data_IF_777074313320
#
_entry.id   IF_777074313320
#
_cell.length_a   1.000
_cell.length_b   1.000
_cell.length_c   1.000
_cell.angle_alpha   90.00
_cell.angle_beta   90.00
_cell.angle_gamma   90.00
#
_symmetry.space_group_name_H-M   'P 1'
#
loop_
_entity.id
_entity.type
_entity.pdbx_description
1 polymer ?
#
# COMPACT_ATOMS: atom_id res chain seq x y z
N UNK A 1 9.64 -7.92 -12.80
CA UNK A 1 7.78 -7.54 -13.01
C UNK A 1 7.87 -6.09 -11.69
N UNK A 2 7.63 -4.91 -12.38
CA UNK A 2 7.86 -4.23 -11.88
C UNK A 2 5.76 -4.01 -11.05
N UNK A 3 5.61 -4.69 -11.19
CA UNK A 3 4.54 -4.75 -10.57
C UNK A 3 3.59 -6.37 -9.38
N UNK A 4 3.29 -6.38 -8.25
CA UNK A 4 2.82 -7.14 -8.02
C UNK A 4 1.16 -7.69 -7.59
N UNK A 5 0.59 -8.13 -8.70
CA UNK A 5 -0.95 -8.05 -8.01
C UNK A 5 -0.96 -9.18 -7.64
N UNK A 6 -2.33 -9.60 -6.53
CA UNK A 6 -2.48 -10.38 -5.91
C UNK A 6 -3.35 -11.36 -7.15
N UNK A 7 -2.97 -12.66 -6.83
CA UNK A 7 -3.83 -13.79 -7.87
C UNK A 7 -4.50 -14.68 -7.54
N UNK A 8 -5.01 -14.62 -5.79
CA UNK A 8 -5.61 -15.27 -4.81
C UNK A 8 -6.47 -14.65 -4.27
N UNK A 9 -7.16 -13.54 -4.72
CA UNK A 9 -7.88 -12.88 -3.40
C UNK A 9 -9.07 -13.20 -2.46
N UNK A 10 -9.81 -14.48 -3.09
CA UNK A 10 -10.51 -15.54 -2.15
C UNK A 10 -9.78 -16.17 -1.16
N UNK A 11 -8.86 -16.36 -1.53
CA UNK A 11 -8.32 -17.17 -0.47
C UNK A 11 -7.59 -16.51 0.60
N UNK A 12 -7.28 -15.24 0.14
CA UNK A 12 -7.17 -14.55 0.94
C UNK A 12 -8.19 -13.84 2.30
N UNK A 13 -9.34 -13.66 1.77
CA UNK A 13 -10.59 -13.34 2.11
C UNK A 13 -11.20 -14.56 3.44
N UNK A 14 -10.40 -15.68 3.07
CA UNK A 14 -11.19 -16.74 3.36
C UNK A 14 -10.67 -16.92 4.67
N UNK A 15 -9.00 -16.60 4.60
CA UNK A 15 -8.08 -16.53 5.53
C UNK A 15 -8.33 -15.50 6.88
N UNK A 16 -8.58 -13.99 6.28
CA UNK A 16 -8.86 -13.10 6.88
C UNK A 16 -10.30 -13.52 7.36
N UNK A 17 -11.49 -13.72 7.15
CA UNK A 17 -12.58 -13.77 7.56
C UNK A 17 -12.23 -14.92 8.84
N UNK A 18 -11.95 -16.40 8.48
CA UNK A 18 -11.53 -17.24 9.50
C UNK A 18 -10.74 -16.79 10.89
N UNK A 19 -9.74 -16.12 10.63
CA UNK A 19 -8.98 -16.40 11.53
C UNK A 19 -9.48 -14.39 12.73
N UNK A 20 -10.51 -14.10 11.85
CA UNK A 20 -11.22 -12.91 12.13
C UNK A 20 -10.14 -11.78 12.61
N UNK A 21 -9.33 -11.43 11.15
CA UNK A 21 -8.60 -10.67 11.33
C UNK A 21 -9.17 -8.82 9.96
N UNK A 22 -8.57 -8.20 10.80
CA UNK A 22 -8.69 -6.59 10.20
C UNK A 22 -7.60 -6.30 9.09
N UNK A 23 -7.91 -6.02 7.89
CA UNK A 23 -6.87 -5.67 6.78
C UNK A 23 -6.19 -4.20 7.04
N UNK A 24 -5.53 -4.18 7.78
CA UNK A 24 -4.94 -2.30 7.89
C UNK A 24 -3.94 -2.04 7.05
N UNK A 25 -4.25 -2.51 5.94
CA UNK A 25 -3.05 -2.05 5.11
C UNK A 25 -2.40 -3.10 4.06
N UNK A 26 -0.97 -2.92 3.59
CA UNK A 26 -0.27 -3.11 2.88
C UNK A 26 0.90 -2.70 2.60
N UNK A 27 2.13 -3.83 2.48
CA UNK A 27 3.63 -3.72 2.17
C UNK A 27 3.58 -4.42 0.83
N UNK A 28 4.77 -3.62 0.02
CA UNK A 28 5.73 -4.21 -1.15
C UNK A 28 7.16 -3.14 -1.02
N UNK A 29 7.45 -3.95 -2.19
CA UNK A 29 9.39 -3.74 -2.47
C UNK A 29 9.55 -3.05 -3.63
N UNK A 30 10.46 -2.12 -3.71
CA UNK A 30 10.63 -1.27 -4.41
C UNK A 30 12.02 -2.05 -4.99
N UNK A 31 12.19 -2.97 -6.00
CA UNK A 31 13.97 -3.62 -5.59
C UNK A 31 15.11 -2.87 -6.07
N UNK A 32 14.68 -1.42 -7.08
CA UNK A 32 15.95 -1.12 -7.74
C UNK A 32 15.24 0.56 -7.57
N UNK A 33 14.00 0.96 -7.06
CA UNK A 33 13.60 2.21 -7.36
C UNK A 33 13.65 2.87 -6.04
N UNK A 34 13.77 4.05 -5.24
CA UNK A 34 13.29 4.64 -4.46
C UNK A 34 11.98 4.54 -3.61
N UNK A 35 12.06 4.84 -2.65
CA UNK A 35 10.90 5.09 -1.70
C UNK A 35 9.65 6.23 -2.31
N UNK A 36 8.97 5.38 -2.93
CA UNK A 36 7.29 7.13 -3.35
C UNK A 36 6.61 5.80 -3.63
N UNK A 37 5.33 6.40 -3.41
CA UNK A 37 4.00 6.25 -4.14
C UNK A 37 4.22 5.96 -5.84
N UNK A 38 4.31 5.20 -6.51
CA UNK A 38 3.75 5.01 -7.98
C UNK A 38 2.34 4.98 -8.34
N UNK A 39 2.06 5.26 -9.87
CA UNK A 39 1.00 5.17 -10.15
C UNK A 39 0.00 4.24 -9.70
N UNK A 40 0.26 2.94 -9.98
CA UNK A 40 0.04 1.63 -9.23
C UNK A 40 -0.65 1.39 -7.82
N UNK A 41 0.24 2.21 -7.16
CA UNK A 41 0.12 1.91 -6.06
C UNK A 41 -0.49 2.70 -5.41
N UNK A 42 -0.81 4.14 -5.77
CA UNK A 42 -1.59 4.96 -5.58
C UNK A 42 -3.21 4.56 -5.96
N UNK A 43 -3.45 3.73 -7.03
CA UNK A 43 -4.53 3.48 -7.35
C UNK A 43 -5.30 2.33 -6.56
N UNK A 44 -4.60 1.34 -6.39
CA UNK A 44 -4.37 0.16 -5.02
C UNK A 44 -5.10 0.64 -4.13
N UNK A 45 -4.15 1.63 -3.43
CA UNK A 45 -3.92 2.30 -2.14
C UNK A 45 -5.28 3.06 -1.92
N UNK A 46 -5.94 3.55 -2.57
CA UNK A 46 -7.13 4.13 -3.06
C UNK A 46 -7.98 3.52 -2.61
N UNK A 47 -8.74 2.49 -2.73
CA UNK A 47 -9.62 1.27 -2.68
C UNK A 47 -9.48 0.62 -0.95
N UNK A 48 -8.19 0.87 -0.59
CA UNK A 48 -8.01 0.40 0.83
C UNK A 48 -8.73 1.56 1.59
N UNK A 49 -7.56 2.40 1.32
CA UNK A 49 -8.38 3.51 2.72
C UNK A 49 -9.81 3.99 2.31
N UNK A 50 -10.51 4.12 1.04
CA UNK A 50 -11.69 3.97 1.22
C UNK A 50 -12.38 3.27 1.84
N UNK A 51 -12.36 1.88 2.38
CA UNK A 51 -12.50 0.66 2.72
C UNK A 51 -12.38 1.44 4.62
N UNK A 52 -10.66 2.01 4.98
CA UNK A 52 -10.22 2.21 6.18
C UNK A 52 -9.88 3.18 6.08
N UNK A 53 -10.12 4.70 6.51
CA UNK A 53 -9.60 5.70 6.14
C UNK A 53 -8.02 5.66 7.07
N UNK A 54 -8.03 4.84 8.13
CA UNK A 54 -6.63 4.77 8.50
C UNK A 54 -5.33 3.78 7.67
N UNK A 55 -6.17 3.04 6.61
CA UNK A 55 -5.06 2.38 6.10
C UNK A 55 -4.07 2.90 5.83
N UNK A 56 -2.84 2.22 5.61
CA UNK A 56 -1.34 2.53 4.85
C UNK A 56 -0.82 1.47 4.25
N UNK A 57 -0.28 2.37 3.56
CA UNK A 57 0.73 1.32 2.13
C UNK A 57 2.09 1.36 2.66
N UNK A 58 2.86 0.55 2.94
CA UNK A 58 4.58 0.69 3.38
C UNK A 58 5.12 0.27 2.32
N UNK A 59 6.45 0.84 1.73
CA UNK A 59 7.09 1.15 0.70
C UNK A 59 8.38 0.45 1.15
N UNK A 60 8.84 -0.63 0.47
CA UNK A 60 10.64 -1.35 1.33
C UNK A 60 11.06 -0.63 -0.04
N UNK A 61 12.47 -0.02 0.11
CA UNK A 61 13.47 0.39 -0.97
C UNK A 61 15.10 0.07 -0.08
N UNK A 62 15.09 -1.74 -0.48
CA UNK A 62 16.21 -2.04 -0.27
C UNK A 62 17.83 -1.34 -0.63
N UNK A 63 17.55 -1.55 -1.91
CA UNK A 63 18.79 -0.30 -1.93
C UNK A 63 19.13 1.26 -2.06
N UNK A 64 18.03 1.71 -1.10
CA UNK A 64 18.22 3.10 -1.14
C UNK A 64 17.69 3.51 0.57
N UNK A 65 18.02 4.64 0.63
CA UNK A 65 18.17 5.27 2.09
C UNK A 65 16.74 6.69 1.84
N UNK A 66 15.52 6.97 2.31
CA UNK A 66 15.50 5.97 3.50
C UNK A 66 14.79 4.19 2.89
N UNK A 67 15.37 3.43 3.44
CA UNK A 67 15.31 2.18 2.92
C UNK A 67 13.94 1.68 3.19
N UNK A 68 12.99 2.14 3.60
CA UNK A 68 11.01 2.35 3.45
C UNK A 68 10.56 3.34 3.99
N UNK A 69 8.83 3.27 3.87
CA UNK A 69 8.60 4.67 4.32
C UNK A 69 6.98 4.29 4.50
N UNK A 70 6.20 5.00 5.00
CA UNK A 70 4.75 4.65 4.70
C UNK A 70 3.84 5.54 4.56
N UNK A 71 3.14 5.65 3.83
CA UNK A 71 2.28 6.62 3.18
C UNK A 71 0.96 6.38 3.41
N UNK A 72 0.33 7.26 2.82
CA UNK A 72 -1.61 7.11 3.34
C UNK A 72 -1.90 8.84 1.64
N UNK A 73 -2.82 8.11 1.03
CA UNK A 73 -3.41 9.38 0.17
C UNK A 73 -3.81 10.69 1.66
N UNK A 74 -3.59 11.67 0.81
CA UNK A 74 -4.50 12.96 1.16
C UNK A 74 -5.58 13.15 1.39
N UNK A 75 -6.51 13.39 2.60
CA UNK A 75 -7.62 13.62 2.97
C UNK A 75 -8.07 15.25 2.27
N UNK A 76 -9.21 15.40 1.49
CA UNK A 76 -10.25 14.62 0.55
C UNK A 76 -9.35 14.80 -0.92
N UNK A 77 -8.51 15.39 -1.05
CA UNK A 77 -8.03 15.81 -2.13
C UNK A 77 -6.94 14.64 -3.37
N UNK A 78 -6.36 13.76 -2.56
CA UNK A 78 -5.33 12.82 -2.80
C UNK A 78 -6.62 11.61 -3.50
N UNK A 79 -7.88 11.56 -2.41
CA UNK A 79 -8.00 10.34 -2.90
C UNK A 79 -9.44 10.13 -4.07
N UNK A 80 -9.92 11.73 -3.79
CA UNK A 80 -10.73 12.31 -5.19
C UNK A 80 -10.32 12.04 -6.32
N UNK A 81 -9.01 12.55 -6.41
CA UNK A 81 -7.74 12.87 -7.54
C UNK A 81 -7.91 11.33 -8.13
N UNK A 82 -7.55 10.17 -6.97
CA UNK A 82 -7.19 8.79 -7.56
C UNK A 82 -8.75 8.52 -8.23
N UNK A 83 -9.86 8.69 -7.62
CA UNK A 83 -11.10 8.03 -7.75
C UNK A 83 -11.73 8.44 -9.20
N UNK A 84 -11.32 10.09 -9.41
CA UNK A 84 -11.38 10.75 -10.84
C UNK A 84 -10.55 10.20 -12.00
N UNK A 85 -9.76 9.80 -11.86
CA UNK A 85 -8.72 8.81 -12.80
C UNK A 85 -9.62 7.92 -13.91
N UNK A 86 -8.74 7.89 -15.00
CA UNK A 86 -9.48 7.37 -16.46
C UNK A 86 -7.83 6.96 -16.93
N UNK A 87 -6.84 7.09 -16.71
CA UNK A 87 -5.99 6.86 -17.66
C UNK A 87 -5.76 5.36 -17.81
N UNK A 88 -5.72 5.09 -18.99
CA UNK A 88 -5.56 3.55 -18.99
C UNK A 88 -4.08 3.54 -19.28
N UNK A 89 -2.92 3.92 -19.09
CA UNK A 89 -1.90 3.56 -19.04
C UNK A 89 -0.99 3.27 -17.54
N UNK A 90 -0.77 2.41 -17.39
CA UNK A 90 -0.33 1.60 -16.23
C UNK A 90 0.27 2.39 -15.65
N UNK A 91 1.20 3.21 -15.93
CA UNK A 91 2.04 4.37 -14.86
C UNK A 91 1.83 5.64 -15.70
N UNK A 92 1.18 6.65 -15.25
CA UNK A 92 1.01 8.04 -15.26
C UNK A 92 0.99 8.89 -14.29
N UNK A 93 0.90 10.42 -14.61
CA UNK A 93 1.18 11.03 -13.71
C UNK A 93 -0.53 11.79 -13.91
N UNK A 94 -0.91 12.13 -12.13
CA UNK A 94 -1.90 12.83 -11.62
C UNK A 94 -1.59 14.21 -11.47
N UNK A 95 -2.36 15.11 -12.49
CA UNK A 95 -2.34 16.39 -12.39
C UNK A 95 -2.09 17.23 -11.30
N UNK A 96 -2.66 16.58 -10.30
CA UNK A 96 -2.92 17.28 -8.62
C UNK A 96 -1.24 17.09 -7.88
N UNK A 97 -0.92 18.03 -7.36
CA UNK A 97 0.44 17.60 -6.21
C UNK A 97 -0.05 17.60 -5.35
N UNK A 98 0.64 16.86 -4.34
CA UNK A 98 0.33 16.13 -2.72
C UNK A 98 -1.06 14.90 -3.12
N UNK A 99 -0.49 14.14 -3.90
CA UNK A 99 -1.81 13.17 -3.70
C UNK A 99 -1.90 12.20 -2.44
N UNK A 100 -0.30 12.05 -2.34
CA UNK A 100 -0.24 11.10 -0.93
C UNK A 100 0.31 11.82 0.15
N UNK A 101 0.88 11.50 1.09
CA UNK A 101 1.70 11.77 2.12
C UNK A 101 2.41 10.89 3.27
N UNK A 102 3.42 11.23 4.05
CA UNK A 102 4.13 10.26 5.04
C UNK A 102 2.91 10.38 5.85
N UNK A 103 2.63 8.97 6.37
CA UNK A 103 1.76 8.57 7.34
C UNK A 103 2.28 8.64 8.27
N UNK A 104 3.90 7.78 8.95
CA UNK A 104 4.68 8.28 10.14
C UNK A 104 4.34 9.40 11.03
N UNK A 105 4.32 9.77 11.91
CA UNK A 105 4.25 11.03 13.24
C UNK A 105 4.87 12.42 12.25
N UNK A 106 4.48 13.20 12.14
CA UNK A 106 2.98 13.54 13.01
C UNK A 106 1.80 13.15 12.70
N UNK A 107 1.20 12.62 11.60
CA UNK A 107 0.98 11.28 11.33
C UNK A 107 -0.01 10.36 11.84
N UNK A 108 -0.67 9.38 11.55
CA UNK A 108 -1.56 8.47 12.53
C UNK A 108 -0.89 7.56 12.87
N UNK A 109 0.10 7.28 12.37
CA UNK A 109 1.49 6.02 12.19
C UNK A 109 2.44 6.52 13.32
N UNK A 110 2.96 5.18 14.19
CA UNK A 110 3.91 4.80 14.93
C UNK A 110 4.66 3.56 14.82
N UNK A 111 5.71 3.74 15.24
CA UNK A 111 6.89 2.38 15.02
C UNK A 111 6.73 2.36 16.67
N UNK A 112 6.47 1.06 17.06
CA UNK A 112 6.89 0.32 18.11
C UNK A 112 7.38 -1.15 18.05
N UNK A 113 8.97 -0.73 18.86
CA UNK A 113 10.00 -1.64 18.83
C UNK A 113 9.61 -3.21 19.36
N UNK A 114 8.08 -3.44 20.34
CA UNK A 114 8.58 -3.99 21.43
C UNK A 114 7.06 -5.03 21.03
N UNK A 115 6.55 -5.33 19.78
CA UNK A 115 5.29 -5.99 19.40
C UNK A 115 5.71 -7.33 18.24
N UNK A 116 5.13 -8.16 19.29
CA UNK A 116 5.37 -9.34 18.43
C UNK A 116 4.64 -9.39 17.18
N UNK A 117 4.60 -10.22 16.02
CA UNK A 117 3.85 -10.24 14.69
C UNK A 117 4.17 -12.24 14.16
N UNK A 118 3.47 -12.62 13.73
CA UNK A 118 2.97 -13.58 12.71
C UNK A 118 3.10 -13.48 11.32
N UNK A 119 3.66 -14.49 10.73
CA UNK A 119 4.13 -14.09 9.23
C UNK A 119 3.48 -15.47 8.72
N UNK A 120 2.41 -15.22 7.49
CA UNK A 120 1.68 -16.50 7.18
C UNK A 120 2.06 -16.23 5.78
N UNK A 121 2.12 -17.28 4.83
CA UNK A 121 2.97 -17.47 3.48
C UNK A 121 1.77 -18.45 2.70
N UNK A 122 0.69 -17.40 2.25
CA UNK A 122 -0.31 -17.94 1.58
C UNK A 122 0.08 -18.63 0.01
N UNK A 123 1.12 -18.21 -0.32
CA UNK A 123 1.50 -18.70 -1.82
C UNK A 123 1.67 -19.91 -2.17
N UNK A 124 0.76 -20.44 -3.07
CA UNK A 124 0.73 -21.66 -3.39
C UNK A 124 2.10 -22.07 -4.00
N UNK A 125 2.61 -23.45 -3.13
CA UNK A 125 4.16 -23.41 -3.65
C UNK A 125 4.23 -23.81 -5.22
N UNK A 126 5.29 -22.99 -5.91
CA UNK A 126 5.53 -22.85 -7.30
C UNK A 126 6.11 -24.15 -7.40
N UNK A 127 5.94 -24.57 -8.93
CA UNK A 127 6.95 -25.48 -9.74
C UNK A 127 7.87 -23.91 -10.58
#
# INVERSE_FOLDING_TARGET
SDTCPTKDEEGLFEYVDREELMVLGWIHTHPTQTCFMSSVDLHTHCSYQLMLPESIAIVCAPRHQPSWDVFRLTEPTGGKTIMACRQSSLFHLHGELNVYTDAMRPGHVCEVREMGFDVVDLRKGGD
#
